data_IF_421378663121
#
_entry.id   IF_421378663121
#
_cell.length_a   1.000
_cell.length_b   1.000
_cell.length_c   1.000
_cell.angle_alpha   90.00
_cell.angle_beta   90.00
_cell.angle_gamma   90.00
#
_symmetry.space_group_name_H-M   'P 1'
#
loop_
_entity.id
_entity.type
_entity.pdbx_description
1 polymer ?
#
# COMPACT_ATOMS: atom_id res chain seq x y z
N UNK A 1 -98.99 25.46 -22.50
CA UNK A 1 -97.77 25.81 -23.37
C UNK A 1 -96.75 25.89 -21.94
N UNK A 2 -96.53 24.70 -21.21
CA UNK A 2 -95.12 23.57 -21.15
C UNK A 2 -94.39 24.32 -19.88
N UNK A 3 -94.63 23.91 -18.48
CA UNK A 3 -93.68 22.49 -18.01
C UNK A 3 -92.24 22.70 -18.56
N UNK A 4 -91.05 22.32 -18.04
CA UNK A 4 -90.70 21.39 -17.05
C UNK A 4 -89.15 21.72 -16.67
N UNK A 5 -89.12 21.28 -15.28
CA UNK A 5 -87.58 20.96 -14.61
C UNK A 5 -86.19 21.38 -15.01
N UNK A 6 -85.48 21.89 -13.95
CA UNK A 6 -85.12 21.29 -12.94
C UNK A 6 -83.89 22.46 -11.84
N UNK A 7 -83.75 22.53 -10.75
CA UNK A 7 -83.21 21.88 -9.66
C UNK A 7 -82.26 21.97 -9.34
N UNK A 8 -81.22 21.90 -9.12
CA UNK A 8 -79.97 21.73 -8.10
C UNK A 8 -78.70 22.31 -8.38
N UNK A 9 -78.85 23.51 -7.33
CA UNK A 9 -77.61 23.18 -5.93
C UNK A 9 -76.26 23.33 -6.74
N UNK A 10 -75.54 24.70 -6.43
CA UNK A 10 -74.09 24.93 -5.75
C UNK A 10 -73.81 24.23 -4.89
N UNK A 11 -73.70 23.04 -4.50
CA UNK A 11 -72.93 22.25 -3.67
C UNK A 11 -71.39 22.60 -3.92
N UNK A 12 -70.84 22.61 -2.75
CA UNK A 12 -69.13 22.78 -2.54
C UNK A 12 -69.05 21.33 -3.06
N UNK A 13 -68.17 21.62 -3.86
CA UNK A 13 -66.91 20.20 -3.96
C UNK A 13 -65.83 20.36 -3.38
N UNK A 14 -65.97 19.88 -2.17
CA UNK A 14 -65.09 19.60 -1.76
C UNK A 14 -63.45 19.10 -2.72
N UNK A 15 -62.22 19.84 -3.14
CA UNK A 15 -61.13 18.84 -3.69
C UNK A 15 -60.51 18.61 -2.12
N UNK A 16 -60.82 17.34 -1.93
CA UNK A 16 -60.04 16.72 -1.43
C UNK A 16 -58.94 16.55 -2.45
N UNK A 17 -57.87 17.19 -2.21
CA UNK A 17 -56.35 16.84 -2.45
C UNK A 17 -56.02 15.70 -1.40
N UNK A 18 -55.98 14.52 -1.57
CA UNK A 18 -55.36 13.75 -0.55
C UNK A 18 -53.93 13.66 -1.00
N UNK A 19 -53.39 14.50 0.21
CA UNK A 19 -51.65 14.46 0.71
C UNK A 19 -51.89 12.62 0.65
N UNK A 20 -51.10 12.63 -0.73
CA UNK A 20 -50.30 10.96 -0.48
C UNK A 20 -49.36 11.12 0.53
N UNK A 21 -49.60 10.48 1.33
CA UNK A 21 -48.27 10.70 1.95
C UNK A 21 -46.66 9.86 0.88
N UNK A 22 -46.12 11.05 0.68
CA UNK A 22 -44.98 10.18 -0.21
C UNK A 22 -44.34 9.23 0.29
N UNK A 23 -43.55 7.99 -0.25
CA UNK A 23 -43.33 6.86 0.36
C UNK A 23 -42.01 7.31 1.27
N UNK A 24 -41.51 6.91 2.43
CA UNK A 24 -40.34 7.43 3.04
C UNK A 24 -39.27 6.54 2.80
N UNK A 25 -38.26 6.53 2.43
CA UNK A 25 -36.71 5.40 1.84
C UNK A 25 -35.75 5.67 3.38
N UNK A 26 -35.44 4.10 3.63
CA UNK A 26 -34.63 3.90 4.55
C UNK A 26 -33.45 3.14 4.49
N UNK A 27 -32.24 3.66 5.07
CA UNK A 27 -31.35 2.83 4.56
C UNK A 27 -30.81 2.49 6.05
N UNK A 28 -30.00 1.14 6.04
CA UNK A 28 -30.12 1.00 7.11
C UNK A 28 -28.07 0.76 7.56
N UNK A 29 -27.81 1.42 6.81
CA UNK A 29 -26.08 1.58 6.93
C UNK A 29 -26.29 2.78 7.10
N UNK A 30 -25.34 3.37 7.88
CA UNK A 30 -25.26 5.17 8.54
C UNK A 30 -24.60 5.75 7.11
N UNK A 31 -23.33 4.85 6.81
CA UNK A 31 -22.65 5.55 6.04
C UNK A 31 -23.38 5.42 4.79
N UNK A 32 -24.08 5.01 4.14
CA UNK A 32 -24.80 4.68 3.27
C UNK A 32 -25.77 6.22 3.20
N UNK A 33 -27.04 5.92 4.18
CA UNK A 33 -27.81 7.28 4.13
C UNK A 33 -27.24 8.41 4.26
N UNK A 34 -25.57 8.95 4.40
CA UNK A 34 -25.16 9.87 4.74
C UNK A 34 -24.23 10.33 3.42
N UNK A 35 -24.40 9.26 2.55
CA UNK A 35 -23.67 9.50 0.83
C UNK A 35 -24.59 9.89 -0.10
N UNK A 36 -25.84 9.23 0.38
CA UNK A 36 -27.07 9.77 -0.67
C UNK A 36 -27.84 11.09 -0.28
N UNK A 37 -27.62 11.24 1.53
CA UNK A 37 -28.07 12.72 1.84
C UNK A 37 -27.43 13.83 1.36
N UNK A 38 -25.57 13.21 0.83
CA UNK A 38 -24.81 14.55 0.38
C UNK A 38 -25.49 14.77 -1.43
N UNK A 39 -25.70 13.54 -1.70
CA UNK A 39 -25.88 13.40 -3.54
C UNK A 39 -27.26 14.12 -3.76
N UNK A 40 -28.78 14.22 -2.90
CA UNK A 40 -29.38 14.99 -2.72
C UNK A 40 -29.42 16.60 -2.21
N UNK A 41 -28.45 16.42 -1.48
CA UNK A 41 -28.27 18.04 -1.06
C UNK A 41 -29.24 18.12 -0.25
N UNK A 42 -29.68 17.29 0.82
CA UNK A 42 -30.30 17.09 1.74
C UNK A 42 -29.96 16.90 3.16
N UNK A 43 -29.66 17.37 4.32
CA UNK A 43 -28.84 17.31 5.20
C UNK A 43 -29.70 17.24 6.71
N UNK A 44 -31.61 17.35 6.56
CA UNK A 44 -32.32 16.55 7.76
C UNK A 44 -33.20 16.55 7.09
N UNK A 45 -33.76 15.34 7.73
CA UNK A 45 -35.82 14.84 7.24
C UNK A 45 -35.47 13.93 6.87
N UNK A 46 -36.82 13.53 6.88
CA UNK A 46 -37.03 11.84 5.83
C UNK A 46 -36.32 11.89 3.97
N UNK A 47 -35.82 10.99 4.17
CA UNK A 47 -35.34 10.63 2.45
C UNK A 47 -36.51 9.87 1.50
N UNK A 48 -36.95 10.72 0.57
CA UNK A 48 -38.28 10.47 0.01
C UNK A 48 -38.29 9.83 -1.08
N UNK A 49 -39.10 8.54 -2.15
CA UNK A 49 -38.78 8.41 -2.68
C UNK A 49 -38.60 9.73 -4.39
N UNK A 50 -39.08 10.40 -4.49
CA UNK A 50 -39.09 11.32 -5.23
C UNK A 50 -37.87 11.75 -5.49
N UNK A 51 -36.75 12.26 -4.29
CA UNK A 51 -35.33 12.86 -4.58
C UNK A 51 -34.69 11.51 -5.13
N UNK A 52 -34.54 10.37 -4.79
CA UNK A 52 -33.75 9.32 -5.98
C UNK A 52 -34.37 9.11 -6.97
N UNK A 53 -35.59 9.59 -7.56
CA UNK A 53 -36.10 8.95 -8.81
C UNK A 53 -35.28 9.40 -10.02
N UNK A 54 -34.69 10.55 -9.78
CA UNK A 54 -33.89 11.00 -11.10
C UNK A 54 -32.47 10.87 -11.20
N UNK A 55 -32.32 10.15 -9.66
CA UNK A 55 -30.60 9.63 -10.10
C UNK A 55 -30.14 8.57 -10.91
N UNK A 56 -29.52 8.73 -11.84
CA UNK A 56 -28.50 8.00 -12.53
C UNK A 56 -27.74 7.35 -12.45
N UNK A 57 -26.62 7.75 -12.06
CA UNK A 57 -25.19 7.82 -11.61
C UNK A 57 -25.13 7.92 -10.11
N UNK A 58 -24.39 7.29 -9.47
CA UNK A 58 -23.98 7.08 -7.84
C UNK A 58 -22.98 6.55 -7.38
N UNK A 59 -22.06 7.36 -6.94
CA UNK A 59 -20.35 7.50 -6.70
C UNK A 59 -20.48 7.07 -5.35
N UNK A 60 -20.44 5.63 -4.55
CA UNK A 60 -20.43 5.27 -3.39
C UNK A 60 -18.83 4.59 -3.07
N UNK A 61 -17.99 4.78 -3.58
CA UNK A 61 -16.50 4.31 -3.29
C UNK A 61 -15.90 4.97 -1.95
N UNK A 62 -15.09 3.93 -1.11
CA UNK A 62 -14.47 4.14 -0.29
C UNK A 62 -15.07 4.74 1.17
N UNK A 63 -16.60 4.18 0.85
CA UNK A 63 -17.11 5.19 1.95
C UNK A 63 -17.35 4.40 3.40
N UNK A 64 -16.93 3.05 3.71
CA UNK A 64 -16.85 1.89 4.64
C UNK A 64 -18.34 1.42 4.87
N UNK A 65 -19.29 1.16 3.78
CA UNK A 65 -20.30 0.68 3.67
C UNK A 65 -20.41 -0.88 4.25
N UNK A 66 -21.09 -1.49 4.71
CA UNK A 66 -21.56 -2.35 4.95
C UNK A 66 -22.45 -3.30 4.60
N UNK A 67 -23.62 -2.65 4.20
CA UNK A 67 -25.17 -3.13 4.16
C UNK A 67 -25.87 -2.08 2.45
N UNK A 68 -26.09 -2.67 1.47
CA UNK A 68 -26.58 -1.65 0.78
C UNK A 68 -28.16 -1.37 0.56
N UNK A 69 -29.15 -2.41 1.79
CA UNK A 69 -30.53 -2.31 1.94
C UNK A 69 -31.11 -0.57 1.24
N UNK A 70 -31.89 -0.32 0.62
CA UNK A 70 -32.38 1.16 0.41
C UNK A 70 -31.75 0.98 -0.81
N UNK A 71 -30.90 1.11 -1.42
CA UNK A 71 -30.56 0.83 -2.80
C UNK A 71 -31.97 0.54 -4.06
N UNK A 72 -32.13 -0.40 -3.66
CA UNK A 72 -33.32 -0.71 -4.40
C UNK A 72 -34.28 0.01 -4.96
N UNK A 73 -34.30 1.22 -4.45
CA UNK A 73 -35.08 2.58 -4.06
C UNK A 73 -34.90 3.64 -5.23
N UNK A 74 -33.73 3.03 -5.68
CA UNK A 74 -32.90 4.13 -7.08
C UNK A 74 -33.42 3.66 -8.30
N UNK A 75 -34.92 3.45 -8.48
CA UNK A 75 -35.15 3.48 -10.20
C UNK A 75 -35.04 3.71 -11.02
N UNK A 76 -34.10 4.93 -11.73
CA UNK A 76 -33.55 5.55 -12.42
C UNK A 76 -31.88 5.20 -12.04
N UNK A 77 -31.50 4.76 -11.83
CA UNK A 77 -30.14 4.25 -11.53
C UNK A 77 -29.14 3.73 -12.44
N UNK A 78 -28.58 3.57 -13.55
CA UNK A 78 -28.11 3.13 -14.81
C UNK A 78 -26.65 2.55 -14.23
N UNK A 79 -25.70 3.44 -13.32
CA UNK A 79 -24.12 3.35 -13.17
C UNK A 79 -24.01 3.44 -11.82
N UNK A 80 -23.71 2.34 -11.01
CA UNK A 80 -23.17 2.55 -9.31
C UNK A 80 -22.07 2.15 -9.14
N UNK A 81 -20.99 2.59 -8.63
CA UNK A 81 -19.80 2.91 -8.23
C UNK A 81 -20.02 2.50 -6.35
N UNK A 82 -19.57 0.94 -6.22
CA UNK A 82 -19.84 0.48 -4.84
C UNK A 82 -18.60 -0.05 -4.27
N UNK A 83 -16.99 0.24 -5.30
CA UNK A 83 -16.07 -0.52 -4.56
C UNK A 83 -15.32 -0.11 -3.26
N UNK A 84 -14.65 -0.35 -2.82
CA UNK A 84 -13.77 -0.51 -1.88
C UNK A 84 -14.58 -0.13 -0.65
N UNK A 85 -15.44 -1.36 -0.12
CA UNK A 85 -16.08 -0.67 1.13
C UNK A 85 -16.22 -2.39 1.75
N UNK A 86 -17.37 -2.86 2.74
CA UNK A 86 -17.27 -3.64 3.56
C UNK A 86 -18.66 -4.67 3.08
N UNK A 87 -19.10 -4.53 2.32
CA UNK A 87 -20.39 -4.94 1.45
C UNK A 87 -20.45 -6.54 1.20
N UNK A 88 -20.48 -7.22 1.66
CA UNK A 88 -21.05 -8.73 1.71
C UNK A 88 -21.90 -9.39 1.24
N UNK A 89 -23.19 -8.68 0.78
CA UNK A 89 -24.56 -9.41 0.26
C UNK A 89 -25.03 -7.91 -0.96
N UNK A 90 -24.73 -8.80 -2.43
CA UNK A 90 -25.27 -7.79 -3.45
C UNK A 90 -26.41 -8.00 -4.20
N UNK A 91 -27.13 -8.89 -3.32
CA UNK A 91 -28.31 -9.59 -3.88
C UNK A 91 -29.63 -8.66 -4.51
N UNK A 92 -29.27 -7.59 -3.53
CA UNK A 92 -30.02 -6.27 -3.76
C UNK A 92 -29.88 -5.54 -5.13
N UNK A 93 -28.84 -5.39 -5.95
CA UNK A 93 -28.33 -5.24 -7.33
C UNK A 93 -29.39 -5.35 -7.91
N UNK A 94 -30.25 -6.83 -7.97
CA UNK A 94 -30.67 -7.49 -8.80
C UNK A 94 -32.28 -6.78 -8.76
N UNK A 95 -32.59 -6.19 -8.13
CA UNK A 95 -33.63 -5.13 -7.83
C UNK A 95 -34.00 -3.92 -9.14
N UNK A 96 -32.45 -3.63 -9.35
CA UNK A 96 -32.30 -2.23 -10.13
C UNK A 96 -32.97 -2.37 -11.42
N UNK A 97 -33.79 -2.28 -11.83
CA UNK A 97 -34.66 -2.63 -13.31
C UNK A 97 -33.42 -1.66 -14.45
N UNK A 98 -33.01 -0.86 -14.33
CA UNK A 98 -32.44 0.09 -15.26
C UNK A 98 -31.10 0.36 -14.69
N UNK A 99 -30.22 -0.72 -14.25
CA UNK A 99 -28.89 -0.48 -14.21
C UNK A 99 -27.85 -1.45 -15.14
N UNK A 100 -27.38 -0.41 -15.79
CA UNK A 100 -26.43 -0.44 -16.98
C UNK A 100 -25.25 -1.19 -16.40
N UNK A 101 -24.14 -0.28 -15.77
CA UNK A 101 -23.52 -0.95 -15.31
C UNK A 101 -23.40 -1.06 -13.82
N UNK A 102 -22.29 -2.15 -13.00
CA UNK A 102 -22.11 -1.66 -11.73
C UNK A 102 -20.30 -2.29 -11.48
N UNK A 103 -20.23 -1.34 -10.32
CA UNK A 103 -18.23 -1.21 -9.63
C UNK A 103 -18.29 -1.83 -8.48
N UNK A 104 -17.69 -3.23 -7.92
CA UNK A 104 -18.31 -3.87 -6.99
C UNK A 104 -16.78 -4.19 -6.34
N UNK A 105 -15.67 -3.94 -7.12
CA UNK A 105 -14.26 -4.33 -6.71
C UNK A 105 -14.15 -3.57 -5.12
N UNK A 106 -13.18 -4.60 -4.62
CA UNK A 106 -12.37 -4.10 -2.96
C UNK A 106 -12.96 -4.23 -2.02
N UNK A 107 -14.44 -5.28 -2.30
CA UNK A 107 -15.30 -5.53 -1.51
C UNK A 107 -14.97 -7.05 -1.09
N UNK A 108 -15.30 -7.53 0.18
CA UNK A 108 -15.10 -9.23 0.70
C UNK A 108 -16.02 -10.31 -0.11
N UNK A 109 -16.00 -10.30 -1.32
CA UNK A 109 -16.94 -11.56 -1.79
C UNK A 109 -15.89 -12.44 -2.50
N UNK A 110 -14.76 -12.50 -3.26
CA UNK A 110 -14.01 -13.30 -3.98
C UNK A 110 -13.69 -15.00 -3.49
N UNK A 111 -14.67 -15.06 -2.41
CA UNK A 111 -14.41 -16.29 -1.74
C UNK A 111 -15.32 -17.14 -1.62
N UNK A 112 -16.57 -16.17 -2.09
CA UNK A 112 -17.93 -16.37 -1.61
C UNK A 112 -18.99 -16.55 -3.27
N UNK A 113 -19.34 -18.40 -3.47
CA UNK A 113 -19.58 -18.85 -4.45
C UNK A 113 -20.58 -17.97 -4.27
N UNK A 114 -21.96 -17.80 -3.45
CA UNK A 114 -23.39 -16.94 -3.16
C UNK A 114 -23.12 -15.77 -4.28
N UNK A 115 -22.42 -14.67 -4.04
CA UNK A 115 -22.20 -13.60 -4.51
C UNK A 115 -21.55 -13.48 -5.96
N UNK A 116 -20.49 -14.43 -6.50
CA UNK A 116 -20.10 -14.97 -7.90
C UNK A 116 -21.17 -15.14 -8.76
N UNK A 117 -22.56 -15.89 -7.48
CA UNK A 117 -23.61 -16.45 -8.51
C UNK A 117 -24.88 -15.20 -8.70
N UNK A 118 -24.69 -14.25 -7.51
CA UNK A 118 -25.33 -13.07 -8.11
C UNK A 118 -24.85 -12.21 -8.97
N UNK A 119 -23.06 -12.23 -9.11
CA UNK A 119 -22.58 -11.16 -10.50
C UNK A 119 -22.96 -11.71 -11.63
N UNK A 120 -23.25 -13.02 -11.68
CA UNK A 120 -23.51 -14.12 -12.76
C UNK A 120 -24.65 -13.67 -13.36
N UNK A 121 -25.53 -13.78 -12.48
CA UNK A 121 -26.90 -13.23 -12.78
C UNK A 121 -27.03 -12.09 -13.30
N UNK A 122 -26.52 -10.64 -12.99
CA UNK A 122 -26.51 -9.74 -13.42
C UNK A 122 -26.22 -9.50 -14.69
N UNK A 123 -24.91 -10.35 -14.89
CA UNK A 123 -24.22 -9.91 -16.60
C UNK A 123 -25.47 -10.74 -17.74
N UNK A 124 -25.87 -11.74 -16.88
CA UNK A 124 -27.34 -12.41 -17.76
C UNK A 124 -28.44 -11.51 -18.19
N UNK A 125 -28.53 -10.35 -16.57
CA UNK A 125 -29.66 -9.54 -17.76
C UNK A 125 -28.95 -8.24 -18.42
N UNK A 126 -27.76 -8.66 -18.71
CA UNK A 126 -27.09 -7.16 -19.50
C UNK A 126 -26.31 -6.04 -18.91
N UNK A 127 -26.20 -6.35 -17.48
CA UNK A 127 -25.83 -5.21 -16.85
C UNK A 127 -23.89 -5.79 -16.71
N UNK A 128 -23.03 -4.68 -16.94
CA UNK A 128 -21.84 -4.69 -16.80
C UNK A 128 -21.64 -4.58 -15.59
N UNK A 129 -20.73 -6.02 -15.07
CA UNK A 129 -20.51 -5.86 -13.43
C UNK A 129 -19.00 -5.96 -13.83
N UNK A 130 -18.02 -4.69 -13.26
CA UNK A 130 -16.68 -4.62 -12.66
C UNK A 130 -16.49 -5.20 -11.67
N UNK A 131 -15.62 -6.61 -11.80
CA UNK A 131 -15.09 -6.87 -10.70
C UNK A 131 -13.57 -6.84 -10.40
N UNK A 132 -13.50 -6.29 -11.16
CA UNK A 132 -11.54 -6.04 -11.18
C UNK A 132 -11.38 -5.22 -9.53
N UNK A 133 -10.66 -6.03 -9.00
CA UNK A 133 -9.85 -5.83 -7.99
C UNK A 133 -8.95 -4.08 -8.31
N UNK A 134 -9.69 -3.29 -8.11
CA UNK A 134 -8.76 -2.12 -7.81
C UNK A 134 -8.25 -1.86 -6.58
N UNK A 135 -7.34 -2.36 -6.14
CA UNK A 135 -7.00 -2.18 -4.85
C UNK A 135 -5.91 -0.82 -4.83
N UNK A 136 -6.43 -0.03 -5.35
CA UNK A 136 -5.79 1.66 -5.58
C UNK A 136 -6.18 2.30 -5.22
N UNK A 137 -5.87 3.75 -4.79
CA UNK A 137 -6.44 5.39 -5.11
C UNK A 137 -6.05 5.47 -6.72
N UNK A 138 -6.95 6.27 -7.71
CA UNK A 138 -6.26 7.25 -8.58
C UNK A 138 -5.56 8.30 -8.30
N UNK A 139 -5.59 8.67 -7.47
CA UNK A 139 -4.72 9.84 -6.83
C UNK A 139 -4.05 9.29 -5.52
N UNK A 140 -3.98 7.90 -5.32
CA UNK A 140 -3.07 7.51 -4.23
C UNK A 140 -1.94 7.78 -4.19
N UNK A 141 -1.02 7.59 -3.39
CA UNK A 141 0.54 7.91 -2.95
C UNK A 141 0.80 6.38 -3.23
N UNK A 142 2.11 6.50 -3.35
CA UNK A 142 2.64 5.04 -3.84
C UNK A 142 4.32 4.48 -4.76
N UNK A 143 5.08 5.90 -5.14
CA UNK A 143 6.30 5.84 -5.21
C UNK A 143 6.72 5.34 -6.98
N UNK A 144 7.52 4.64 -7.27
CA UNK A 144 8.34 4.28 -8.13
C UNK A 144 7.95 3.46 -8.98
N UNK A 145 6.83 2.95 -9.95
CA UNK A 145 6.61 2.23 -11.31
C UNK A 145 7.46 2.02 -12.15
N UNK A 146 8.08 1.28 -12.43
CA UNK A 146 8.44 0.89 -13.80
C UNK A 146 8.25 -0.44 -14.52
N UNK A 147 7.68 -0.48 -15.86
CA UNK A 147 8.12 -1.98 -16.68
C UNK A 147 9.10 -1.91 -17.32
N UNK A 148 9.01 -2.82 -17.68
CA UNK A 148 9.84 -3.81 -18.59
C UNK A 148 9.54 -4.85 -19.43
N UNK A 149 9.45 -5.12 -20.31
CA UNK A 149 8.55 -5.79 -21.26
C UNK A 149 10.18 -6.84 -22.61
N UNK A 150 9.93 -8.16 -22.32
CA UNK A 150 10.38 -9.00 -23.38
C UNK A 150 9.69 -9.87 -23.78
N UNK A 151 9.56 -9.53 -25.29
CA UNK A 151 8.35 -10.98 -25.91
C UNK A 151 7.25 -11.07 -25.11
N UNK A 152 6.90 -12.66 -24.56
CA UNK A 152 5.55 -12.76 -23.92
C UNK A 152 5.92 -12.19 -22.01
N UNK A 153 7.11 -12.04 -21.80
CA UNK A 153 7.45 -11.85 -20.06
C UNK A 153 7.37 -10.11 -19.97
N UNK A 154 6.82 -10.23 -18.72
CA UNK A 154 6.68 -8.77 -18.32
C UNK A 154 7.20 -8.85 -16.60
N UNK A 155 7.80 -7.80 -16.76
CA UNK A 155 8.36 -7.58 -14.91
C UNK A 155 8.01 -5.85 -14.87
N UNK A 156 7.43 -5.90 -13.27
CA UNK A 156 7.17 -5.06 -13.20
C UNK A 156 8.43 -4.53 -11.87
N UNK A 157 8.67 -3.50 -11.65
CA UNK A 157 9.97 -2.90 -10.77
C UNK A 157 9.33 -1.71 -10.09
N UNK A 158 8.74 -1.91 -8.75
CA UNK A 158 8.59 -1.31 -7.83
C UNK A 158 9.45 -0.89 -6.69
N UNK A 159 9.67 0.01 -6.33
CA UNK A 159 10.41 0.81 -5.33
C UNK A 159 9.78 0.87 -3.99
N UNK A 160 9.70 0.73 -3.22
CA UNK A 160 9.47 0.54 -1.67
C UNK A 160 10.15 0.99 -0.85
N UNK A 161 9.94 1.39 0.51
CA UNK A 161 10.29 2.01 1.36
C UNK A 161 10.32 0.23 2.69
N UNK A 162 10.99 0.54 4.03
CA UNK A 162 10.59 -0.92 4.54
C UNK A 162 9.77 -0.26 5.89
N UNK A 163 9.58 0.79 6.01
CA UNK A 163 8.74 1.30 7.38
C UNK A 163 8.14 2.17 6.49
N UNK A 164 6.22 2.49 7.15
CA UNK A 164 5.59 3.06 6.90
C UNK A 164 4.16 3.51 7.79
N UNK A 165 3.40 4.06 7.34
CA UNK A 165 2.13 4.39 7.58
C UNK A 165 1.03 4.08 7.00
N UNK A 166 -0.27 4.10 8.00
CA UNK A 166 -1.10 3.82 7.85
C UNK A 166 -2.09 4.04 6.96
N UNK A 167 -1.72 5.77 6.21
CA UNK A 167 -2.34 6.41 4.96
C UNK A 167 -1.35 6.18 3.64
N UNK A 168 -0.41 5.61 3.61
CA UNK A 168 0.10 4.87 2.45
C UNK A 168 -0.72 4.10 1.68
N UNK A 169 -1.27 3.50 2.17
CA UNK A 169 -2.59 1.77 1.76
C UNK A 169 -4.27 2.48 1.53
N UNK A 170 -4.25 1.89 0.59
CA UNK A 170 -3.84 1.61 -0.56
C UNK A 170 -2.95 2.27 -1.98
N UNK A 171 -2.18 1.80 -2.31
CA UNK A 171 -1.37 2.60 -3.08
C UNK A 171 -1.71 3.46 -4.05
N UNK A 172 -1.25 3.92 -5.23
CA UNK A 172 -1.77 4.42 -6.81
C UNK A 172 -2.41 2.73 -7.51
N UNK A 173 -3.56 3.07 -8.04
CA UNK A 173 -4.15 2.18 -8.61
C UNK A 173 -3.45 1.29 -9.94
N UNK A 174 -2.11 1.80 -10.52
CA UNK A 174 -1.46 1.06 -11.10
C UNK A 174 -0.16 -0.07 -10.63
N UNK A 175 0.27 0.32 -9.26
CA UNK A 175 0.89 0.06 -8.55
C UNK A 175 -0.34 -1.80 -8.32
N UNK A 176 -1.17 -1.19 -7.59
CA UNK A 176 -1.97 -2.65 -7.35
C UNK A 176 -2.54 -3.55 -8.32
N UNK A 177 -2.83 -2.68 -9.41
CA UNK A 177 -2.87 -3.55 -10.33
C UNK A 177 -1.56 -4.48 -10.93
N UNK A 178 -0.63 -3.62 -11.05
CA UNK A 178 0.84 -4.12 -11.75
C UNK A 178 1.21 -5.75 -10.74
N UNK A 179 0.70 -5.87 -9.02
CA UNK A 179 0.59 -6.69 -8.12
C UNK A 179 -0.04 -7.67 -8.50
N UNK A 180 -1.47 -7.28 -8.63
CA UNK A 180 -2.45 -8.49 -9.24
C UNK A 180 -2.37 -9.12 -10.77
N UNK A 181 -2.55 -8.21 -11.54
CA UNK A 181 -1.63 -8.77 -12.70
C UNK A 181 -0.31 -9.99 -12.99
N UNK A 182 0.21 -10.12 -11.73
CA UNK A 182 1.74 -10.51 -11.54
C UNK A 182 1.32 -12.10 -11.30
N UNK A 183 1.85 -13.21 -11.79
CA UNK A 183 2.28 -14.25 -11.59
C UNK A 183 3.12 -14.53 -10.46
N UNK A 184 4.46 -13.66 -10.00
CA UNK A 184 5.10 -14.28 -8.68
C UNK A 184 5.28 -12.53 -8.46
N UNK A 185 5.95 -12.72 -7.48
CA UNK A 185 6.44 -11.97 -6.35
C UNK A 185 7.75 -12.02 -5.93
N UNK A 186 8.65 -10.87 -6.44
CA UNK A 186 9.96 -11.14 -6.36
C UNK A 186 10.51 -10.20 -5.31
N UNK A 187 10.92 -10.09 -3.82
CA UNK A 187 11.16 -9.31 -2.66
C UNK A 187 12.96 -9.18 -3.14
N UNK A 188 13.42 -8.65 -2.68
CA UNK A 188 15.19 -8.54 -2.13
C UNK A 188 15.19 -9.75 -1.36
N UNK A 189 14.35 -10.13 -0.31
CA UNK A 189 14.33 -11.49 0.44
C UNK A 189 13.02 -11.58 0.96
N UNK A 190 13.26 -13.20 0.90
CA UNK A 190 11.83 -13.87 1.21
C UNK A 190 11.86 -13.79 3.22
N UNK A 191 11.37 -13.15 3.44
CA UNK A 191 11.37 -13.42 4.73
C UNK A 191 10.48 -14.29 5.42
N UNK A 192 9.54 -15.24 4.52
CA UNK A 192 8.37 -15.35 4.98
C UNK A 192 8.71 -17.38 5.23
N UNK A 193 10.28 -17.25 3.91
CA UNK A 193 10.12 -18.83 4.15
C UNK A 193 11.53 -19.02 5.08
N UNK A 194 12.11 -17.98 6.18
CA UNK A 194 13.51 -17.84 6.83
C UNK A 194 13.14 -19.22 8.36
N UNK A 195 13.89 -19.51 8.65
CA UNK A 195 14.19 -20.12 9.54
C UNK A 195 14.00 -19.16 11.18
N UNK A 196 13.32 -18.67 11.75
CA UNK A 196 13.57 -17.67 12.69
C UNK A 196 14.76 -17.99 13.82
N UNK A 197 15.06 -19.59 13.87
CA UNK A 197 16.25 -20.25 14.91
C UNK A 197 17.49 -19.74 14.10
N UNK A 198 17.48 -20.03 12.66
CA UNK A 198 18.92 -19.91 12.02
C UNK A 198 18.97 -18.57 12.16
N UNK A 199 18.10 -17.51 11.73
CA UNK A 199 18.49 -16.15 11.45
C UNK A 199 18.86 -15.72 13.05
N UNK A 200 18.25 -16.05 14.01
CA UNK A 200 18.81 -15.70 15.42
C UNK A 200 20.01 -16.02 15.65
N UNK A 201 20.62 -17.19 15.59
CA UNK A 201 21.39 -17.57 15.38
C UNK A 201 23.15 -17.02 14.67
N UNK A 202 22.62 -16.49 13.51
CA UNK A 202 23.48 -15.78 12.56
C UNK A 202 23.76 -14.39 13.32
N UNK A 203 22.64 -13.41 13.17
CA UNK A 203 22.59 -12.70 13.96
C UNK A 203 23.65 -11.95 15.46
N UNK A 204 23.71 -13.47 16.49
CA UNK A 204 24.07 -13.60 17.44
C UNK A 204 26.10 -13.97 16.92
N UNK A 205 25.85 -14.49 15.51
CA UNK A 205 27.33 -14.85 15.05
C UNK A 205 27.95 -13.92 14.56
N UNK A 206 27.49 -13.33 13.75
CA UNK A 206 28.14 -11.96 13.28
C UNK A 206 27.50 -10.55 13.94
N UNK A 207 26.61 -10.12 14.86
CA UNK A 207 26.31 -9.63 15.37
C UNK A 207 27.00 -8.87 16.91
N UNK A 208 27.68 -9.95 17.41
CA UNK A 208 28.19 -10.44 18.64
C UNK A 208 30.21 -10.36 18.61
N UNK A 209 30.68 -9.66 19.35
CA UNK A 209 31.94 -10.08 20.18
C UNK A 209 32.61 -11.61 20.32
N UNK A 210 33.42 -12.61 19.41
CA UNK A 210 33.63 -13.44 19.55
C UNK A 210 34.80 -13.45 20.63
N UNK A 211 35.66 -12.37 20.40
CA UNK A 211 36.87 -13.13 21.26
C UNK A 211 37.06 -12.47 22.78
N UNK A 212 35.86 -12.15 23.25
CA UNK A 212 35.47 -11.74 24.71
C UNK A 212 36.11 -10.31 24.83
N UNK A 213 36.56 -9.44 23.89
CA UNK A 213 36.27 -8.20 24.03
C UNK A 213 34.49 -7.64 24.51
N UNK A 214 34.52 -6.11 24.16
CA UNK A 214 33.22 -5.45 24.82
C UNK A 214 33.05 -4.09 24.14
N UNK A 215 32.16 -4.01 23.85
CA UNK A 215 31.86 -2.98 22.86
C UNK A 215 32.23 -1.77 23.56
N UNK A 216 32.37 -1.47 24.74
CA UNK A 216 33.38 -0.08 25.49
C UNK A 216 34.50 -0.14 25.08
N UNK A 217 35.19 -1.48 24.60
CA UNK A 217 36.92 -1.28 24.47
C UNK A 217 36.99 -0.82 23.14
N UNK A 218 36.25 -0.80 21.84
CA UNK A 218 36.39 -0.61 20.74
C UNK A 218 35.50 0.75 20.49
N UNK A 219 34.64 1.38 21.47
CA UNK A 219 34.32 2.98 21.27
C UNK A 219 34.81 4.15 21.99
N UNK A 220 34.81 5.31 21.38
CA UNK A 220 35.69 6.44 21.57
C UNK A 220 34.78 6.81 23.33
N UNK A 221 35.41 6.61 24.33
CA UNK A 221 34.54 6.86 25.55
C UNK A 221 33.21 7.78 25.32
N UNK A 222 33.39 9.38 24.48
CA UNK A 222 32.33 10.02 24.63
C UNK A 222 31.16 9.60 23.90
N UNK A 223 31.35 8.40 23.08
CA UNK A 223 30.13 7.83 22.22
C UNK A 223 29.47 7.04 22.55
N UNK A 224 30.52 6.13 23.45
CA UNK A 224 29.87 4.98 24.66
C UNK A 224 28.98 5.74 25.47
N UNK A 225 29.17 7.01 26.28
CA UNK A 225 28.38 7.37 27.01
C UNK A 225 27.32 8.05 26.23
N UNK A 226 26.85 8.70 25.27
CA UNK A 226 26.23 8.31 24.32
C UNK A 226 24.93 7.86 24.11
N UNK A 227 25.54 6.71 23.89
CA UNK A 227 25.07 5.00 23.65
C UNK A 227 24.47 4.97 24.95
N UNK A 228 24.62 5.09 26.08
CA UNK A 228 24.34 4.73 27.11
C UNK A 228 23.11 5.43 27.75
N UNK A 229 23.35 6.73 27.67
CA UNK A 229 22.26 7.47 27.47
C UNK A 229 20.97 7.34 26.63
N UNK A 230 20.97 7.14 25.06
CA UNK A 230 19.96 6.56 24.17
C UNK A 230 19.62 5.53 24.87
N UNK A 231 20.09 4.20 24.74
CA UNK A 231 19.21 3.02 25.47
C UNK A 231 19.24 3.19 26.90
N UNK A 232 19.20 4.07 27.96
CA UNK A 232 18.47 4.18 28.85
C UNK A 232 17.15 4.57 28.81
N UNK A 233 16.82 5.53 27.52
CA UNK A 233 15.76 5.80 27.67
C UNK A 233 14.68 4.86 27.65
N UNK A 234 15.40 3.91 26.83
CA UNK A 234 14.29 2.46 26.26
C UNK A 234 14.16 1.73 27.62
N UNK A 235 15.03 1.89 28.93
CA UNK A 235 15.19 1.38 29.69
C UNK A 235 16.01 0.01 29.65
N UNK A 236 16.77 0.16 28.61
CA UNK A 236 17.86 -1.14 28.21
C UNK A 236 18.99 -0.46 28.73
N UNK A 237 19.84 -1.60 29.81
CA UNK A 237 20.97 -1.24 30.19
C UNK A 237 22.48 -1.77 29.55
N UNK A 238 22.81 -0.53 29.41
CA UNK A 238 24.20 -1.22 28.55
C UNK A 238 24.81 -2.39 28.91
N UNK A 239 24.85 -2.80 29.69
CA UNK A 239 25.30 -3.97 30.72
C UNK A 239 24.90 -5.39 29.88
N UNK A 240 23.53 -5.07 29.22
CA UNK A 240 22.84 -6.39 28.59
C UNK A 240 23.33 -6.35 27.01
N UNK A 241 23.81 -5.13 26.66
CA UNK A 241 24.42 -5.55 25.52
C UNK A 241 26.22 -5.15 25.44
N UNK A 242 26.98 -5.41 26.55
CA UNK A 242 28.29 -5.14 26.14
C UNK A 242 28.92 -6.34 24.81
N UNK A 243 28.21 -7.25 24.52
CA UNK A 243 28.83 -8.01 23.55
C UNK A 243 28.42 -7.86 22.42
N UNK A 244 27.64 -6.72 21.71
CA UNK A 244 26.75 -6.29 20.27
C UNK A 244 27.92 -5.59 20.11
N UNK A 245 28.01 -5.50 18.59
CA UNK A 245 28.97 -4.73 17.41
C UNK A 245 28.51 -3.42 17.40
N UNK A 246 29.11 -2.27 16.97
CA UNK A 246 28.47 -0.94 16.65
C UNK A 246 27.30 -1.17 15.56
N UNK A 247 27.19 -2.02 14.58
CA UNK A 247 26.32 -2.20 13.88
C UNK A 247 25.07 -2.68 13.90
N UNK A 248 24.92 -3.55 15.08
CA UNK A 248 23.69 -4.19 15.69
C UNK A 248 23.14 -3.27 16.64
N UNK A 249 23.98 -2.37 17.25
CA UNK A 249 23.26 -1.17 18.64
C UNK A 249 22.97 -0.04 17.18
N UNK A 250 23.20 0.23 16.39
CA UNK A 250 22.53 1.39 15.78
C UNK A 250 21.33 0.88 15.23
N UNK A 251 21.38 -0.36 14.54
CA UNK A 251 19.86 -0.53 14.05
C UNK A 251 19.13 -0.81 14.71
N UNK A 252 19.61 -1.29 16.11
CA UNK A 252 18.21 -1.73 17.01
C UNK A 252 17.97 -0.44 17.48
N UNK A 253 18.74 0.64 17.78
CA UNK A 253 18.00 2.16 18.04
C UNK A 253 17.49 2.49 17.22
N UNK A 254 17.22 2.46 16.17
CA UNK A 254 16.50 2.75 14.62
C UNK A 254 15.09 2.19 14.98
N UNK A 255 15.36 0.69 15.03
CA UNK A 255 14.19 -0.22 15.42
C UNK A 255 13.05 -0.20 16.44
N UNK A 256 13.97 0.71 17.56
CA UNK A 256 13.08 0.98 18.33
C UNK A 256 12.44 2.39 18.61
N UNK A 257 12.77 3.53 17.65
CA UNK A 257 12.54 4.50 17.61
C UNK A 257 11.43 4.56 16.90
N UNK A 258 11.62 3.73 15.32
CA UNK A 258 10.33 3.32 14.69
C UNK A 258 9.12 2.72 15.34
N UNK A 259 9.33 1.87 15.87
CA UNK A 259 8.27 1.49 17.02
C UNK A 259 7.65 2.34 17.68
N UNK A 260 8.45 3.00 18.87
CA UNK A 260 7.93 4.12 19.83
C UNK A 260 6.97 5.41 18.41
N UNK A 261 7.17 5.42 17.50
CA UNK A 261 6.39 6.34 16.33
C UNK A 261 5.32 5.40 15.62
N UNK A 262 5.38 4.15 16.07
CA UNK A 262 4.51 3.57 15.52
C UNK A 262 4.45 3.42 13.84
N UNK A 263 5.90 3.94 13.35
CA UNK A 263 5.91 2.84 11.77
C UNK A 263 6.52 1.92 11.61
N UNK A 264 5.06 1.55 10.61
CA UNK A 264 4.99 -0.24 11.22
C UNK A 264 4.94 -0.43 9.69
N UNK A 265 4.99 -1.57 9.11
CA UNK A 265 4.36 -2.08 7.77
C UNK A 265 4.97 -0.89 6.70
N UNK A 266 6.20 -1.35 6.16
CA UNK A 266 6.49 -1.18 5.01
C UNK A 266 5.80 -1.52 3.82
N UNK A 267 6.15 -1.13 2.64
CA UNK A 267 5.35 -1.37 1.11
C UNK A 267 5.97 -2.86 0.77
N UNK A 268 7.25 -2.91 1.03
CA UNK A 268 7.59 -4.38 1.24
C UNK A 268 7.10 -5.67 1.98
N UNK A 269 7.01 -5.34 3.01
CA UNK A 269 5.82 -6.13 3.70
C UNK A 269 4.17 -5.90 3.59
N UNK A 270 4.01 -5.12 3.18
CA UNK A 270 2.22 -4.94 2.25
C UNK A 270 2.37 -5.92 1.40
N UNK A 271 3.13 -6.01 0.71
CA UNK A 271 2.88 -6.79 -0.93
C UNK A 271 3.34 -8.43 -0.80
N UNK A 272 4.68 -8.37 0.31
CA UNK A 272 4.73 -9.75 0.64
C UNK A 272 3.62 -10.66 1.62
N UNK A 273 3.05 -9.70 2.05
CA UNK A 273 2.24 -10.07 3.27
C UNK A 273 0.69 -10.49 2.47
N UNK A 274 0.29 -9.53 1.15
CA UNK A 274 -0.52 -9.54 0.69
C UNK A 274 0.02 -11.15 -0.67
N UNK A 275 1.32 -11.43 -0.74
CA UNK A 275 1.55 -12.63 -1.97
C UNK A 275 1.35 -13.89 -1.45
N UNK A 276 1.60 -14.19 0.37
CA UNK A 276 1.15 -15.30 1.03
C UNK A 276 -0.19 -15.44 0.79
N UNK A 277 -1.25 -14.33 1.50
CA UNK A 277 -2.24 -14.43 1.29
C UNK A 277 -2.84 -14.89 0.02
N UNK A 278 -2.55 -14.36 -0.92
CA UNK A 278 -3.05 -14.39 -2.72
C UNK A 278 -2.63 -15.88 -3.36
N UNK A 279 -1.82 -16.43 -2.21
CA UNK A 279 -0.99 -17.44 -2.51
C UNK A 279 0.17 -17.23 -4.01
N UNK A 280 0.45 -16.21 -4.28
CA UNK A 280 1.60 -16.38 -5.07
C UNK A 280 2.72 -17.18 -5.22
N UNK A 281 3.13 -17.23 -6.27
CA UNK A 281 4.85 -17.87 -6.17
C UNK A 281 5.93 -16.70 -5.41
N UNK A 282 7.03 -17.18 -4.92
CA UNK A 282 7.88 -15.82 -4.07
C UNK A 282 8.84 -16.36 -4.84
N UNK A 283 9.80 -15.29 -5.13
CA UNK A 283 11.11 -15.56 -5.35
C UNK A 283 12.77 -14.68 -4.99
N UNK A 284 13.26 -14.89 -4.36
CA UNK A 284 14.07 -13.97 -3.83
C UNK A 284 15.20 -13.69 -4.48
N UNK A 285 15.51 -12.23 -4.25
CA UNK A 285 16.40 -11.41 -5.22
C UNK A 285 17.80 -11.92 -4.57
N UNK A 286 18.09 -11.95 -3.33
CA UNK A 286 18.77 -12.20 -2.59
C UNK A 286 18.70 -12.88 -1.26
N UNK A 287 19.80 -13.26 -0.68
CA UNK A 287 19.86 -14.04 0.40
C UNK A 287 19.71 -13.31 2.32
N UNK A 288 18.73 -13.90 3.16
CA UNK A 288 18.86 -12.98 4.33
C UNK A 288 20.41 -13.18 4.82
N UNK A 289 21.27 -13.78 4.31
CA UNK A 289 22.88 -14.18 5.03
C UNK A 289 23.62 -12.99 3.88
N UNK A 290 23.33 -13.36 2.72
CA UNK A 290 23.82 -11.70 2.08
C UNK A 290 24.13 -10.47 2.52
N UNK A 291 22.98 -10.09 2.91
CA UNK A 291 22.67 -8.95 3.45
C UNK A 291 23.19 -8.43 5.05
N UNK A 292 23.20 -9.73 6.07
CA UNK A 292 23.89 -9.31 6.80
C UNK A 292 25.02 -9.48 7.12
N UNK A 293 25.43 -10.38 6.35
CA UNK A 293 27.45 -10.67 6.32
C UNK A 293 27.90 -8.82 5.52
N UNK A 294 27.47 -8.22 4.72
CA UNK A 294 27.67 -6.91 4.21
C UNK A 294 27.33 -6.00 4.92
N UNK A 295 26.16 -5.87 6.00
CA UNK A 295 26.70 -5.27 7.30
C UNK A 295 27.75 -5.49 8.21
N UNK A 296 27.53 -6.90 8.44
CA UNK A 296 28.82 -7.36 9.39
C UNK A 296 30.02 -6.95 8.84
N UNK A 297 30.52 -7.20 7.89
CA UNK A 297 31.82 -7.18 7.20
C UNK A 297 32.27 -5.48 6.91
N UNK A 298 31.39 -4.40 7.38
CA UNK A 298 31.43 -3.21 7.17
C UNK A 298 32.88 -2.83 7.55
N UNK A 299 33.38 -2.09 7.76
CA UNK A 299 34.85 -1.36 8.51
C UNK A 299 34.24 -1.15 10.13
N UNK A 300 35.15 -1.38 11.13
CA UNK A 300 34.84 -1.35 12.15
C UNK A 300 34.46 0.74 12.24
N UNK A 301 35.80 1.22 11.57
CA UNK A 301 35.38 2.64 11.58
C UNK A 301 33.88 3.06 10.90
N UNK A 302 33.55 2.71 9.96
CA UNK A 302 32.30 3.05 9.29
C UNK A 302 31.15 1.99 10.50
N UNK A 303 30.89 0.85 11.28
CA UNK A 303 30.33 0.72 12.08
C UNK A 303 30.43 1.91 13.17
N UNK A 304 31.40 2.41 13.48
CA UNK A 304 31.63 3.66 14.60
C UNK A 304 30.71 4.93 14.17
N UNK A 305 31.17 5.28 13.07
CA UNK A 305 30.50 6.47 12.32
C UNK A 305 29.13 6.36 12.13
N UNK A 306 28.04 5.22 11.68
CA UNK A 306 26.87 4.88 11.68
C UNK A 306 26.14 4.70 12.83
N UNK A 307 26.96 4.15 14.10
CA UNK A 307 26.53 4.46 15.45
C UNK A 307 26.26 5.75 15.50
N UNK A 308 27.21 6.95 15.58
CA UNK A 308 27.58 8.15 16.00
C UNK A 308 25.96 8.86 15.17
N UNK A 309 26.21 8.90 13.89
CA UNK A 309 25.06 9.19 13.20
C UNK A 309 23.42 8.82 13.59
N UNK A 310 23.11 7.21 14.00
CA UNK A 310 22.09 6.95 14.87
C UNK A 310 21.34 7.43 15.60
N UNK A 311 22.44 8.14 16.71
CA UNK A 311 22.13 9.03 17.61
C UNK A 311 21.90 10.47 17.81
N UNK A 312 20.69 10.17 16.86
CA UNK A 312 19.86 11.35 17.23
C UNK A 312 18.31 11.75 17.80
N UNK A 313 18.05 12.72 18.45
CA UNK A 313 16.93 13.07 18.97
C UNK A 313 15.55 12.38 18.17
N UNK A 314 14.41 11.81 18.80
CA UNK A 314 13.27 11.27 17.99
C UNK A 314 12.61 12.38 17.65
N UNK A 315 12.62 13.55 17.97
CA UNK A 315 11.80 14.51 17.45
C UNK A 315 12.35 14.78 16.41
N UNK A 316 13.69 14.72 15.65
CA UNK A 316 14.45 14.89 15.10
C UNK A 316 14.85 13.92 14.10
N UNK A 317 14.47 12.44 14.70
CA UNK A 317 13.91 11.55 13.58
C UNK A 317 12.56 11.26 12.98
N UNK A 318 11.38 11.90 13.95
CA UNK A 318 10.37 11.58 12.98
C UNK A 318 10.37 13.03 11.71
N UNK A 319 10.89 13.98 12.44
CA UNK A 319 10.87 14.95 10.96
C UNK A 319 11.55 14.17 10.20
N UNK A 320 12.71 13.68 9.68
CA UNK A 320 13.29 12.96 8.92
C UNK A 320 12.64 12.09 8.19
N UNK A 321 11.51 11.51 9.09
CA UNK A 321 10.59 9.89 8.28
C UNK A 321 9.87 11.19 7.71
N UNK A 322 9.11 11.47 8.35
CA UNK A 322 7.60 11.93 7.44
C UNK A 322 8.02 12.88 6.27
N UNK A 323 8.98 13.65 6.37
CA UNK A 323 9.45 14.44 5.16
C UNK A 323 10.39 13.17 4.25
N UNK A 324 10.49 11.82 4.10
CA UNK A 324 10.97 10.94 3.29
C UNK A 324 9.51 10.41 2.93
N UNK A 325 8.63 9.69 3.90
CA UNK A 325 7.35 9.48 3.53
C UNK A 325 6.48 10.91 2.37
N UNK A 326 6.71 11.55 2.81
CA UNK A 326 6.28 12.67 1.69
C UNK A 326 7.03 12.72 0.44
N UNK A 327 8.20 12.66 0.62
CA UNK A 327 8.60 12.12 -0.99
C UNK A 327 8.44 11.33 -1.53
N UNK A 328 8.95 9.86 -0.87
CA UNK A 328 7.84 8.90 -1.25
C UNK A 328 6.74 8.89 -2.01
N UNK A 329 5.46 9.32 -0.67
CA UNK A 329 4.16 9.64 -1.86
C UNK A 329 3.93 10.13 -2.42
N UNK A 330 5.25 11.37 -2.78
CA UNK A 330 4.95 11.84 -4.19
C UNK A 330 5.41 11.29 -5.33
N UNK A 331 6.65 10.58 -5.47
CA UNK A 331 7.07 10.15 -6.00
C UNK A 331 8.57 10.73 -7.00
N UNK A 332 8.92 11.65 -5.86
CA UNK A 332 10.00 12.53 -6.27
C UNK A 332 11.06 12.00 -5.75
N UNK A 333 11.88 11.57 -6.60
CA UNK A 333 12.91 10.55 -7.09
C UNK A 333 14.10 11.31 -6.57
N UNK A 334 14.58 12.83 -6.79
CA UNK A 334 15.60 13.70 -6.20
C UNK A 334 15.54 13.93 -4.98
N UNK A 335 14.32 14.18 -4.09
CA UNK A 335 14.35 14.76 -2.99
C UNK A 335 14.52 13.23 -2.18
N UNK A 336 13.90 11.95 -2.57
CA UNK A 336 13.93 11.05 -2.19
C UNK A 336 15.53 10.68 -1.96
N UNK A 337 16.46 10.73 -2.91
CA UNK A 337 17.50 10.30 -3.10
C UNK A 337 17.95 11.32 -2.21
N UNK A 338 18.28 12.48 -2.27
CA UNK A 338 18.73 13.83 -1.46
C UNK A 338 18.47 13.44 0.04
N UNK A 339 17.25 13.20 0.61
CA UNK A 339 16.89 12.32 2.16
C UNK A 339 17.40 11.46 2.44
N UNK A 340 17.50 10.84 1.36
CA UNK A 340 18.50 9.06 1.75
C UNK A 340 20.02 9.46 2.15
N UNK A 341 20.51 10.14 0.98
CA UNK A 341 22.12 9.85 0.68
C UNK A 341 22.64 11.34 1.60
N UNK A 342 21.97 12.04 2.12
CA UNK A 342 22.41 13.26 2.53
C UNK A 342 23.10 14.76 1.18
N UNK A 343 23.03 15.93 2.04
CA UNK A 343 22.94 16.49 1.12
C UNK A 343 24.36 17.04 0.28
N UNK A 344 25.05 16.17 0.19
CA UNK A 344 26.52 16.06 -0.46
C UNK A 344 27.05 14.74 -0.60
N UNK A 345 26.28 14.12 -1.68
CA UNK A 345 26.60 13.14 -2.23
C UNK A 345 28.27 12.67 -2.65
N UNK A 346 28.49 14.36 -3.56
CA UNK A 346 29.91 14.67 -3.77
C UNK A 346 31.45 14.44 -2.53
N UNK A 347 30.66 14.59 -0.85
CA UNK A 347 31.59 14.49 -0.09
C UNK A 347 31.56 13.73 1.25
N UNK A 348 31.17 12.40 0.86
CA UNK A 348 31.69 10.97 1.33
C UNK A 348 32.74 10.77 2.00
N UNK A 349 32.75 10.17 2.90
CA UNK A 349 34.23 9.80 3.60
C UNK A 349 34.79 8.42 2.59
N UNK A 350 35.87 8.02 2.50
CA UNK A 350 36.43 6.74 2.00
C UNK A 350 35.82 5.72 2.08
N UNK A 351 35.79 5.46 3.91
CA UNK A 351 34.89 4.05 4.10
C UNK A 351 32.86 4.68 3.93
N UNK A 352 32.24 4.90 4.00
CA UNK A 352 31.23 5.73 2.85
C UNK A 352 30.79 5.30 1.46
N UNK A 353 32.01 5.53 0.57
CA UNK A 353 32.04 5.23 -0.66
C UNK A 353 32.47 3.67 -0.87
N UNK A 354 32.91 3.36 0.22
CA UNK A 354 33.52 1.58 -0.12
C UNK A 354 31.95 0.70 0.40
N UNK A 355 31.40 1.55 1.25
CA UNK A 355 29.96 0.73 2.14
C UNK A 355 29.06 0.97 0.92
N UNK A 356 28.86 2.32 0.09
CA UNK A 356 27.72 2.68 -0.27
C UNK A 356 28.09 1.37 -1.55
N UNK A 357 29.50 1.21 -2.53
CA UNK A 357 29.43 0.46 -3.56
C UNK A 357 29.01 -0.82 -3.32
N UNK A 358 28.96 -1.33 -2.11
CA UNK A 358 28.75 -2.72 -1.68
C UNK A 358 27.82 -2.82 -1.39
N UNK A 359 26.59 -1.59 -1.09
CA UNK A 359 24.96 -1.69 -0.43
C UNK A 359 24.68 -1.61 -1.95
N UNK A 360 24.68 -0.33 -2.73
CA UNK A 360 23.83 -0.51 -3.62
C UNK A 360 25.04 -0.88 -5.36
N UNK A 361 25.95 -0.56 -5.84
CA UNK A 361 26.27 -0.96 -6.62
C UNK A 361 26.37 -2.68 -7.12
N UNK A 362 27.18 -3.08 -6.13
CA UNK A 362 27.55 -5.06 -5.91
C UNK A 362 25.88 -5.69 -6.23
N UNK A 363 24.78 -4.88 -5.67
CA UNK A 363 23.54 -5.35 -5.19
C UNK A 363 22.88 -5.34 -6.59
N UNK A 364 22.70 -4.13 -7.06
CA UNK A 364 22.27 -3.95 -8.15
C UNK A 364 22.57 -4.22 -9.34
N UNK A 365 23.77 -5.09 -9.72
CA UNK A 365 24.67 -5.74 -10.75
C UNK A 365 23.99 -7.11 -10.56
N UNK A 366 24.31 -7.92 -9.53
CA UNK A 366 23.44 -9.34 -9.41
C UNK A 366 21.86 -9.13 -8.84
N UNK A 367 21.26 -8.59 -8.85
CA UNK A 367 19.93 -8.11 -8.99
C UNK A 367 19.04 -7.88 -10.49
N UNK A 368 20.45 -7.12 -10.89
CA UNK A 368 19.81 -6.73 -12.63
C UNK A 368 20.26 -8.27 -13.39
N UNK A 369 21.37 -8.83 -12.87
CA UNK A 369 21.32 -10.13 -13.51
C UNK A 369 20.49 -11.26 -13.25
N UNK A 370 19.88 -11.13 -12.03
CA UNK A 370 19.08 -12.16 -12.12
C UNK A 370 17.27 -11.60 -12.22
N UNK A 371 17.06 -10.79 -12.76
CA UNK A 371 15.83 -9.77 -13.67
C UNK A 371 16.19 -9.81 -15.00
N UNK A 372 17.18 -9.96 -15.54
CA UNK A 372 17.35 -10.29 -16.82
C UNK A 372 17.30 -12.19 -17.32
N UNK A 373 17.21 -12.65 -16.25
CA UNK A 373 17.49 -14.06 -16.14
C UNK A 373 15.98 -14.36 -16.84
N UNK A 374 15.41 -13.65 -15.35
CA UNK A 374 13.13 -13.73 -15.51
C UNK A 374 13.06 -13.03 -16.88
N UNK A 375 13.49 -11.90 -17.27
CA UNK A 375 13.40 -11.59 -19.11
C UNK A 375 13.71 -12.40 -20.02
N UNK A 376 14.58 -13.10 -19.81
CA UNK A 376 15.00 -14.00 -20.96
C UNK A 376 14.26 -15.45 -21.15
N UNK A 377 13.66 -16.10 -19.71
CA UNK A 377 13.11 -16.72 -19.65
C UNK A 377 12.18 -17.62 -20.87
N UNK A 378 11.59 -16.41 -21.31
CA UNK A 378 10.34 -16.59 -22.79
C UNK A 378 9.46 -17.56 -21.86
N UNK A 379 8.75 -17.45 -20.97
CA UNK A 379 7.53 -18.50 -20.31
C UNK A 379 6.69 -17.35 -19.95
N UNK A 380 5.79 -16.72 -20.73
CA UNK A 380 4.77 -16.17 -20.45
C UNK A 380 4.49 -15.33 -18.85
N UNK A 381 5.71 -15.23 -18.37
CA UNK A 381 5.10 -14.89 -16.72
C UNK A 381 4.97 -13.41 -16.35
N UNK A 382 4.66 -13.04 -15.41
CA UNK A 382 4.76 -11.55 -15.04
C UNK A 382 4.80 -11.49 -13.70
N UNK A 383 6.24 -10.37 -13.55
CA UNK A 383 6.81 -11.08 -12.15
C UNK A 383 6.49 -9.13 -12.11
N UNK A 384 6.74 -9.54 -10.10
CA UNK A 384 6.05 -8.08 -9.50
C UNK A 384 7.61 -7.89 -8.57
N UNK A 385 8.49 -7.38 -8.98
CA UNK A 385 9.85 -7.27 -8.37
C UNK A 385 9.52 -5.92 -7.02
N UNK A 386 10.17 -6.45 -5.97
CA UNK A 386 9.68 -5.28 -4.90
C UNK A 386 11.30 -4.89 -4.56
N UNK A 387 11.86 -4.01 -4.77
CA UNK A 387 12.97 -3.55 -4.26
C UNK A 387 12.83 -2.03 -3.56
N UNK A 388 14.14 -1.53 -2.35
CA UNK A 388 14.10 -0.34 -1.79
C UNK A 388 14.23 0.31 -3.02
N UNK A 389 13.67 1.71 -3.38
CA UNK A 389 13.69 2.71 -4.05
C UNK A 389 14.91 2.98 -4.31
N UNK A 390 15.94 2.75 -3.13
CA UNK A 390 17.09 3.45 -4.18
C UNK A 390 17.86 2.78 -5.27
N UNK A 391 17.73 1.81 -5.16
CA UNK A 391 18.26 0.69 -5.63
C UNK A 391 17.36 0.71 -7.59
N UNK A 392 16.29 1.90 -7.51
CA UNK A 392 16.14 1.95 -8.92
C UNK A 392 15.97 3.91 -9.18
N UNK A 393 16.71 4.22 -8.47
CA UNK A 393 17.24 5.33 -8.46
C UNK A 393 18.59 6.24 -8.17
N UNK A 394 19.37 4.93 -7.44
CA UNK A 394 20.61 5.75 -7.25
C UNK A 394 21.73 4.76 -8.13
N UNK A 395 22.20 6.01 -9.17
CA UNK A 395 23.74 5.07 -9.78
C UNK A 395 24.82 4.71 -9.42
N UNK A 396 24.96 3.33 -9.42
CA UNK A 396 24.13 2.85 -10.63
C UNK A 396 22.84 1.89 -10.38
N UNK A 397 21.61 2.17 -10.43
CA UNK A 397 20.97 2.06 -10.42
C UNK A 397 20.03 0.51 -11.46
N UNK A 398 18.86 0.02 -11.23
CA UNK A 398 18.61 -1.64 -11.90
C UNK A 398 18.06 -1.14 -13.14
N UNK A 399 17.25 0.49 -13.10
CA UNK A 399 16.62 0.38 -14.17
C UNK A 399 17.45 0.99 -15.58
N UNK A 400 19.38 1.84 -14.94
CA UNK A 400 19.88 2.49 -15.78
C UNK A 400 21.02 0.94 -16.40
N UNK A 401 20.72 -0.16 -15.43
CA UNK A 401 21.71 -1.13 -15.97
C UNK A 401 20.82 -1.83 -16.72
N UNK A 402 19.76 -1.84 -16.71
CA UNK A 402 18.83 -2.78 -17.98
C UNK A 402 18.66 -1.52 -19.11
N UNK A 403 18.62 -1.02 -19.07
CA UNK A 403 18.43 0.16 -20.63
C UNK A 403 20.11 -0.19 -20.90
N UNK A 404 21.20 -0.66 -20.24
CA UNK A 404 22.71 -0.64 -20.83
C UNK A 404 22.38 -2.03 -21.33
N UNK A 405 21.87 -2.76 -20.83
CA UNK A 405 21.58 -4.57 -21.65
C UNK A 405 20.83 -4.51 -22.85
N UNK A 406 20.02 -3.25 -23.02
CA UNK A 406 19.42 -2.85 -24.53
C UNK A 406 17.45 -3.40 -23.99
N UNK A 407 17.07 -3.16 -22.55
CA UNK A 407 15.95 -3.63 -22.45
C UNK A 407 14.97 -1.84 -22.69
N UNK A 408 14.12 -2.21 -22.68
CA UNK A 408 12.98 -0.71 -22.74
C UNK A 408 12.38 -0.63 -21.61
N UNK A 409 12.54 0.09 -20.49
CA UNK A 409 12.12 0.47 -18.98
C UNK A 409 11.57 1.51 -19.25
N UNK A 410 9.80 0.99 -19.26
CA UNK A 410 9.25 2.38 -19.38
C UNK A 410 8.62 2.75 -18.21
N UNK A 411 8.32 4.49 -17.36
CA UNK A 411 7.75 4.44 -16.08
C UNK A 411 6.36 4.26 -15.86
N UNK A 412 5.90 3.80 -14.98
CA UNK A 412 4.61 3.89 -15.25
C UNK A 412 4.14 4.94 -14.03
N UNK A 413 4.44 5.23 -12.93
CA UNK A 413 4.35 5.70 -11.85
C UNK A 413 5.18 6.60 -11.46
#
# INVERSE_FOLDING_TARGET
>A
MSKMKSIIFILCIFLFVACQSEDTVNFSDQQLEVAIRHEIEEVEGEIKQSDLDNIKELDLVGLGITNIAGIESFHSLQTLAIGNNEIRDFSLLEELENLEYVSVYGNPFEDDEDQLAVFARLAEQGIQVEKLEVVGRPDGPGGLLWKVVNEDTVVYLQGTIHVGIDSFYPLHENIERAYAESDVVVPEIDLTSVDPVALERLNMELGTYQDGTTVKEHLPKDLYDRLEDAYAQYGIPMEALNHFKPWILANTLQQLMMQQLGYIHGVDEYFLDRAVRDQKEIVDLETVEDQLHLLANSSLEYQIQSLEESLVDIDEFDTQMRELFDFYMEGDEQQLLYASAGDDPGNLSEEEQEFLKLLNDERNIKMTDKIIDFLEEDNDTTYFVIVGSLHLIMEPHIVSLLEEYGFVVERIH
#
